data_IF_785695039972
#
_entry.id   IF_785695039972
#
_cell.length_a   1.000
_cell.length_b   1.000
_cell.length_c   1.000
_cell.angle_alpha   90.00
_cell.angle_beta   90.00
_cell.angle_gamma   90.00
#
_symmetry.space_group_name_H-M   'P 1'
#
loop_
_entity.id
_entity.type
_entity.pdbx_description
1 polymer ?
#
# COMPACT_ATOMS: atom_id res chain seq x y z
N UNK A 1 -9.75 19.45 37.21
CA UNK A 1 -8.95 19.86 36.48
C UNK A 1 -8.41 19.15 35.57
N UNK A 2 -9.09 18.68 34.32
CA UNK A 2 -8.31 17.28 33.57
C UNK A 2 -7.67 18.24 32.42
N UNK A 3 -6.03 17.55 32.81
CA UNK A 3 -5.30 17.83 31.69
C UNK A 3 -5.62 17.28 30.17
N UNK A 4 -6.03 18.30 29.33
CA UNK A 4 -6.01 17.40 28.40
C UNK A 4 -5.06 16.48 27.95
N UNK A 5 -5.50 15.50 27.51
CA UNK A 5 -4.77 14.50 26.90
C UNK A 5 -4.53 14.79 25.34
N UNK A 6 -3.15 15.68 25.17
CA UNK A 6 -3.05 15.71 24.16
C UNK A 6 -2.28 14.19 23.03
N UNK A 7 -2.12 14.60 21.60
CA UNK A 7 -2.02 13.71 21.10
C UNK A 7 -0.66 12.92 21.65
N UNK A 8 -0.06 11.70 21.79
CA UNK A 8 1.23 11.60 22.09
C UNK A 8 2.23 10.44 20.88
N UNK A 9 2.53 10.92 20.11
CA UNK A 9 3.02 10.14 19.57
C UNK A 9 4.82 9.61 19.25
N UNK A 10 5.06 8.64 19.46
CA UNK A 10 6.83 8.84 19.29
C UNK A 10 7.03 8.69 17.68
N UNK A 11 8.19 9.53 17.76
CA UNK A 11 8.31 9.72 16.34
C UNK A 11 9.18 8.48 15.91
N UNK A 12 10.01 7.68 16.96
CA UNK A 12 10.60 6.72 16.44
C UNK A 12 10.30 5.49 16.06
N UNK A 13 9.32 5.64 17.06
CA UNK A 13 8.24 3.94 16.61
C UNK A 13 7.37 4.47 14.87
N UNK A 14 7.19 5.50 14.61
CA UNK A 14 5.86 6.19 13.49
C UNK A 14 7.36 6.10 12.50
N UNK A 15 8.69 6.28 12.47
CA UNK A 15 9.80 6.59 11.68
C UNK A 15 9.88 4.64 11.45
N UNK A 16 10.59 3.65 12.38
CA UNK A 16 10.63 2.48 12.44
C UNK A 16 9.63 1.64 11.28
N UNK A 17 8.55 2.01 11.94
CA UNK A 17 7.31 1.44 10.83
C UNK A 17 7.34 1.81 9.83
N UNK A 18 7.35 3.17 9.04
CA UNK A 18 7.04 3.65 8.01
C UNK A 18 8.66 3.20 7.25
N UNK A 19 9.90 3.28 7.53
CA UNK A 19 10.73 2.49 7.23
C UNK A 19 10.34 1.29 6.78
N UNK A 20 10.08 0.43 7.87
CA UNK A 20 10.07 -1.20 7.54
C UNK A 20 8.39 -1.57 6.37
N UNK A 21 7.04 -0.49 6.49
CA UNK A 21 6.95 -0.62 5.51
C UNK A 21 7.55 -0.28 3.92
N UNK A 22 7.91 0.44 3.39
CA UNK A 22 8.45 1.21 2.05
C UNK A 22 9.52 -0.15 1.91
N UNK A 23 10.05 -0.64 2.95
CA UNK A 23 11.28 -1.76 2.29
C UNK A 23 10.32 -2.75 1.88
N UNK A 24 9.56 -3.58 2.80
CA UNK A 24 8.47 -4.24 2.19
C UNK A 24 7.66 -4.33 0.99
N UNK A 25 7.43 -2.80 1.04
CA UNK A 25 5.85 -2.27 -0.81
C UNK A 25 7.19 -2.37 -1.49
N UNK A 26 9.05 -2.31 -1.68
CA UNK A 26 9.61 -2.10 -2.34
C UNK A 26 10.10 -3.41 -2.81
N UNK A 27 10.17 -4.22 -1.79
CA UNK A 27 10.66 -5.90 -1.89
C UNK A 27 9.63 -6.43 -2.77
N UNK A 28 8.02 -5.90 -2.21
CA UNK A 28 6.93 -6.62 -3.16
C UNK A 28 6.53 -6.31 -4.38
N UNK A 29 7.04 -4.82 -4.56
CA UNK A 29 6.89 -4.39 -6.32
C UNK A 29 7.72 -4.63 -7.10
N UNK A 30 9.14 -4.70 -6.81
CA UNK A 30 9.80 -5.94 -7.34
C UNK A 30 9.68 -7.25 -7.67
N UNK A 31 9.19 -7.63 -6.75
CA UNK A 31 9.05 -8.94 -7.37
C UNK A 31 7.77 -9.27 -7.90
N UNK A 32 6.42 -8.95 -8.15
CA UNK A 32 5.88 -8.87 -8.72
C UNK A 32 5.73 -8.41 -10.00
N UNK A 33 6.44 -7.47 -10.40
CA UNK A 33 7.36 -6.90 -11.66
C UNK A 33 7.88 -8.12 -12.35
N UNK A 34 9.37 -9.09 -11.26
CA UNK A 34 9.76 -9.90 -11.97
C UNK A 34 8.87 -10.83 -12.17
N UNK A 35 7.85 -11.12 -11.34
CA UNK A 35 6.99 -12.78 -11.37
C UNK A 35 6.13 -12.28 -12.76
N UNK A 36 5.45 -11.28 -13.00
CA UNK A 36 4.77 -10.75 -14.28
C UNK A 36 5.44 -10.77 -15.25
N UNK A 37 6.85 -10.27 -15.40
CA UNK A 37 7.37 -10.24 -16.66
C UNK A 37 8.09 -11.93 -17.44
N UNK A 38 7.62 -12.44 -16.43
CA UNK A 38 7.91 -14.00 -16.46
C UNK A 38 7.24 -14.69 -16.59
N UNK A 39 5.66 -14.58 -16.35
CA UNK A 39 4.17 -14.89 -16.65
C UNK A 39 4.45 -14.37 -18.19
N UNK A 40 4.19 -13.33 -18.38
CA UNK A 40 3.74 -12.20 -19.59
C UNK A 40 4.59 -13.25 -20.78
N UNK A 41 5.99 -13.48 -20.60
CA UNK A 41 7.05 -14.38 -21.54
C UNK A 41 6.57 -16.00 -21.84
N UNK A 42 5.29 -16.55 -20.71
CA UNK A 42 5.13 -17.63 -21.25
C UNK A 42 3.89 -17.71 -21.76
N UNK A 43 3.26 -16.47 -21.76
CA UNK A 43 1.45 -16.62 -22.09
C UNK A 43 1.71 -16.08 -23.70
N UNK A 44 1.95 -17.04 -24.27
CA UNK A 44 2.23 -17.43 -25.80
C UNK A 44 1.64 -18.60 -26.33
N UNK A 45 1.08 -18.97 -27.52
CA UNK A 45 1.10 -20.27 -27.73
C UNK A 45 1.88 -21.11 -28.26
N UNK A 46 3.09 -20.49 -28.51
CA UNK A 46 4.13 -21.19 -28.88
C UNK A 46 4.85 -21.54 -28.08
N UNK A 47 4.34 -21.66 -26.31
CA UNK A 47 4.92 -22.21 -25.77
C UNK A 47 4.07 -22.63 -24.69
N UNK A 48 2.65 -22.93 -25.13
CA UNK A 48 2.01 -24.43 -25.17
C UNK A 48 1.63 -24.91 -25.65
N UNK A 49 2.03 -24.97 -26.97
CA UNK A 49 1.90 -26.26 -28.11
C UNK A 49 0.47 -25.58 -29.16
N UNK A 50 0.57 -26.15 -30.08
CA UNK A 50 -0.71 -25.44 -31.12
C UNK A 50 -1.03 -26.97 -31.17
N UNK A 51 -0.93 -28.03 -31.02
CA UNK A 51 -2.20 -29.27 -30.53
C UNK A 51 -3.18 -29.16 -29.85
N UNK A 52 -3.95 -30.09 -29.58
CA UNK A 52 -5.27 -29.64 -29.15
C UNK A 52 -5.12 -29.94 -27.42
N UNK A 53 -4.18 -30.54 -26.60
CA UNK A 53 -3.63 -29.82 -25.42
C UNK A 53 -3.26 -28.57 -25.32
N UNK A 54 -2.44 -27.84 -26.16
CA UNK A 54 -2.38 -26.86 -25.97
C UNK A 54 -3.21 -25.74 -25.98
N UNK A 55 -3.99 -25.94 -27.10
CA UNK A 55 -5.09 -25.20 -27.18
C UNK A 55 -6.03 -25.45 -25.91
N UNK A 56 -6.31 -26.37 -25.56
CA UNK A 56 -7.37 -26.62 -24.46
C UNK A 56 -6.72 -26.10 -23.13
N UNK A 57 -5.32 -25.65 -22.94
CA UNK A 57 -4.82 -25.44 -21.88
C UNK A 57 -5.41 -23.74 -22.06
N UNK A 58 -4.64 -23.37 -23.46
CA UNK A 58 -4.90 -21.52 -23.38
C UNK A 58 -6.36 -21.40 -23.08
N UNK A 59 -7.26 -22.06 -23.82
CA UNK A 59 -8.54 -21.66 -23.19
C UNK A 59 -9.23 -21.92 -21.26
N UNK A 60 -8.95 -22.90 -20.93
CA UNK A 60 -8.93 -22.87 -19.57
C UNK A 60 -8.15 -21.58 -18.68
N UNK A 61 -6.53 -21.39 -19.52
CA UNK A 61 -6.03 -20.48 -18.55
C UNK A 61 -6.55 -19.44 -18.62
N UNK A 62 -7.28 -19.49 -20.19
CA UNK A 62 -8.12 -17.34 -20.02
C UNK A 62 -9.29 -17.56 -19.52
N UNK A 63 -10.34 -18.58 -19.06
CA UNK A 63 -11.36 -18.87 -18.43
C UNK A 63 -11.10 -19.05 -17.06
N UNK A 64 -10.01 -18.95 -16.53
CA UNK A 64 -9.86 -18.92 -15.23
C UNK A 64 -9.03 -17.15 -14.82
N UNK A 65 -9.40 -16.45 -15.95
CA UNK A 65 -8.72 -15.72 -15.81
C UNK A 65 -7.30 -15.39 -15.31
N UNK A 66 -6.47 -16.51 -15.94
CA UNK A 66 -4.75 -15.65 -15.84
C UNK A 66 -4.20 -15.05 -16.65
N UNK A 67 -4.76 -14.38 -17.96
CA UNK A 67 -4.43 -13.13 -18.76
C UNK A 67 -4.78 -11.96 -17.70
N UNK A 68 -5.72 -11.70 -17.20
CA UNK A 68 -5.75 -10.83 -16.04
C UNK A 68 -5.43 -10.47 -15.03
N UNK A 69 -4.60 -11.83 -14.48
CA UNK A 69 -3.91 -12.13 -13.45
C UNK A 69 -2.89 -10.54 -12.92
N UNK A 70 -2.32 -9.83 -13.71
CA UNK A 70 -1.32 -9.02 -13.85
C UNK A 70 -2.20 -7.49 -13.62
N UNK A 71 -3.54 -7.12 -13.74
CA UNK A 71 -3.99 -6.36 -13.38
C UNK A 71 -5.02 -5.98 -12.31
N UNK A 72 -5.24 -7.24 -12.08
CA UNK A 72 -6.00 -7.99 -10.32
C UNK A 72 -4.61 -7.62 -9.32
N UNK A 73 -3.58 -7.93 -9.72
CA UNK A 73 -2.33 -8.02 -8.34
C UNK A 73 -2.13 -6.61 -8.97
N UNK A 74 -1.74 -5.82 -9.51
CA UNK A 74 -0.80 -4.44 -9.89
C UNK A 74 -1.94 -3.63 -8.78
N UNK A 75 -3.37 -3.68 -8.72
CA UNK A 75 -4.00 -3.04 -7.87
C UNK A 75 -3.87 -3.25 -6.19
N UNK A 76 -3.46 -4.24 -6.15
CA UNK A 76 -2.82 -4.98 -4.18
C UNK A 76 -2.03 -4.15 -3.84
N UNK A 77 -0.76 -4.24 -5.07
CA UNK A 77 0.79 -4.12 -4.87
C UNK A 77 0.66 -2.26 -4.73
N UNK A 78 -0.47 -1.65 -6.09
CA UNK A 78 -0.36 0.00 -5.70
C UNK A 78 -0.82 0.33 -3.92
N UNK A 79 -1.98 -0.36 -3.59
CA UNK A 79 -2.70 -0.30 -2.35
C UNK A 79 -1.10 -0.38 -1.07
N UNK A 80 -0.51 -1.35 -1.25
CA UNK A 80 0.42 -1.67 -0.87
C UNK A 80 1.46 -0.80 -0.17
N UNK A 81 1.69 -0.19 -1.43
CA UNK A 81 3.03 0.98 -1.62
C UNK A 81 2.35 2.61 -1.15
N UNK A 82 0.42 2.44 -1.00
CA UNK A 82 0.38 3.64 -0.30
C UNK A 82 -0.06 3.51 0.77
N UNK A 83 -0.16 2.62 1.57
CA UNK A 83 -0.12 2.35 2.96
C UNK A 83 1.08 3.08 3.85
N UNK A 84 2.14 2.84 3.45
CA UNK A 84 3.27 3.68 4.10
C UNK A 84 3.34 5.46 3.96
N UNK A 85 2.88 6.18 2.76
CA UNK A 85 2.86 7.30 2.69
C UNK A 85 1.14 7.71 3.46
N UNK A 86 0.25 7.12 3.78
CA UNK A 86 -0.86 7.04 4.47
C UNK A 86 -0.21 7.39 5.82
N UNK A 87 0.10 6.45 5.88
CA UNK A 87 0.48 6.45 7.59
C UNK A 87 0.91 7.79 7.97
N UNK A 88 2.24 8.09 7.48
CA UNK A 88 2.82 9.51 7.52
C UNK A 88 2.06 10.56 7.25
N UNK A 89 0.65 10.74 6.26
CA UNK A 89 0.23 11.72 6.73
C UNK A 89 -1.28 11.92 7.37
N UNK A 90 -1.50 10.69 7.65
CA UNK A 90 -2.36 10.55 9.15
C UNK A 90 -1.86 11.15 10.32
N UNK A 91 -0.53 10.60 10.51
CA UNK A 91 0.35 11.09 11.88
C UNK A 91 0.78 12.49 11.67
N UNK A 92 0.89 13.27 10.73
CA UNK A 92 1.03 14.67 10.58
C UNK A 92 0.10 15.63 10.67
N UNK A 93 -1.20 15.04 10.25
CA UNK A 93 -2.59 15.66 10.23
C UNK A 93 -2.77 15.51 12.24
N UNK A 94 -2.58 14.09 12.57
CA UNK A 94 -2.68 14.13 14.08
C UNK A 94 -2.28 15.57 14.56
N UNK A 95 -0.99 15.42 14.82
CA UNK A 95 -0.10 16.29 15.28
C UNK A 95 -0.23 17.77 14.83
N UNK A 96 -0.82 17.97 13.51
CA UNK A 96 -1.47 19.70 13.56
C UNK A 96 -2.63 19.69 13.86
N UNK A 97 -4.09 18.84 13.91
CA UNK A 97 -5.08 18.68 14.72
C UNK A 97 -4.51 19.14 16.43
N UNK A 98 -3.85 18.34 16.89
CA UNK A 98 -3.50 18.76 17.93
C UNK A 98 -3.02 19.80 18.81
N UNK A 99 -1.96 20.52 17.64
CA UNK A 99 -1.08 21.95 17.68
C UNK A 99 -2.63 22.99 17.69
N UNK A 100 -3.10 23.01 16.58
CA UNK A 100 -4.36 23.80 16.40
C UNK A 100 -5.54 23.77 17.83
N UNK A 101 -5.88 22.61 18.02
CA UNK A 101 -6.67 22.58 19.84
C UNK A 101 -6.29 23.14 20.51
N UNK A 102 -4.46 22.96 20.91
CA UNK A 102 -4.11 23.50 22.21
C UNK A 102 -3.82 24.54 21.84
N UNK A 103 -3.71 25.44 20.95
CA UNK A 103 -3.92 27.08 21.04
C UNK A 103 -5.33 27.79 21.22
N UNK A 104 -6.45 26.94 20.77
CA UNK A 104 -7.87 27.46 21.03
C UNK A 104 -8.44 27.56 21.99
N UNK A 105 -7.26 26.51 23.33
CA UNK A 105 -7.30 26.40 24.63
C UNK A 105 -6.82 27.55 25.34
N UNK A 106 -5.44 28.25 25.04
CA UNK A 106 -4.49 29.11 25.56
C UNK A 106 -5.31 30.45 25.41
N UNK A 107 -6.67 30.91 24.59
CA UNK A 107 -7.38 31.89 25.15
C UNK A 107 -6.99 32.46 26.65
N UNK A 108 -6.79 33.52 26.66
CA UNK A 108 -6.59 34.18 27.87
C UNK A 108 -8.00 34.22 28.81
N UNK A 109 -8.49 33.94 29.68
CA UNK A 109 -9.63 34.38 30.57
C UNK A 109 -9.43 35.57 31.12
N UNK A 110 -9.21 36.77 30.47
CA UNK A 110 -9.34 38.03 30.77
C UNK A 110 -10.72 38.22 31.55
N UNK A 111 -11.18 37.89 33.06
CA UNK A 111 -12.37 38.77 33.47
C UNK A 111 -13.12 37.71 34.21
N UNK A 112 -12.64 37.15 35.46
CA UNK A 112 -13.54 37.69 36.39
C UNK A 112 -12.63 37.84 37.77
#
# INVERSE_FOLDING_TARGET
MTEGQGVQIDPQQVADATAQLDATATELSSAWQTRMAAIASLNNATTWGTDDAGQNFAQQYAEAGGTDMQGKGEAVVADVLQFGPDVRTAVQNSLAADLEQARAVDVPVEGL
#
